data_IF_937218785876
#
_entry.id   IF_937218785876
#
_cell.length_a   1.000
_cell.length_b   1.000
_cell.length_c   1.000
_cell.angle_alpha   90.00
_cell.angle_beta   90.00
_cell.angle_gamma   90.00
#
_symmetry.space_group_name_H-M   'P 1'
#
loop_
_entity.id
_entity.type
_entity.pdbx_description
1 polymer ?
#
# COMPACT_ATOMS: atom_id res chain seq x y z
N UNK A 1 8.71 -1.61 -15.42
CA UNK A 1 8.83 -1.51 -14.13
C UNK A 1 7.12 -2.28 -13.93
N UNK A 2 7.88 -3.45 -12.73
CA UNK A 2 6.55 -4.40 -12.18
C UNK A 2 6.21 -4.01 -10.78
N UNK A 3 5.19 -3.43 -10.42
CA UNK A 3 4.10 -2.57 -8.69
C UNK A 3 3.73 -4.26 -8.79
N UNK A 4 3.35 -4.24 -7.21
CA UNK A 4 2.64 -5.30 -6.39
C UNK A 4 1.93 -4.44 -5.87
N UNK A 5 0.48 -3.86 -5.42
CA UNK A 5 0.43 -3.86 -4.47
C UNK A 5 -0.92 -4.36 -3.31
N UNK A 6 -0.86 -4.91 -2.22
CA UNK A 6 -1.91 -5.61 -1.35
C UNK A 6 -2.40 -5.22 -0.26
N UNK A 7 -3.68 -5.30 0.46
CA UNK A 7 -3.53 -5.54 1.60
C UNK A 7 -4.17 -7.22 2.28
N UNK A 8 -3.33 -7.16 2.67
CA UNK A 8 -2.93 -9.11 2.73
C UNK A 8 -4.20 -9.49 3.55
N UNK A 9 -4.74 -8.90 4.66
CA UNK A 9 -5.58 -9.07 5.64
C UNK A 9 -5.12 -9.80 6.89
N UNK A 10 -5.54 -9.22 8.31
CA UNK A 10 -5.08 -9.70 9.33
C UNK A 10 -4.91 -11.43 9.49
N UNK A 11 -5.87 -11.79 9.29
CA UNK A 11 -6.02 -13.61 9.40
C UNK A 11 -5.42 -14.02 8.23
N UNK A 12 -4.67 -13.61 7.30
CA UNK A 12 -3.98 -14.74 5.94
C UNK A 12 -3.35 -16.27 6.09
N UNK A 13 -4.01 -17.05 6.04
CA UNK A 13 -3.17 -18.18 6.20
C UNK A 13 -2.70 -19.03 5.23
N UNK A 14 -2.89 -18.58 3.74
CA UNK A 14 -2.25 -18.86 2.67
C UNK A 14 -1.30 -18.07 2.33
N UNK A 15 0.00 -17.54 3.44
CA UNK A 15 1.23 -16.84 2.89
C UNK A 15 1.85 -17.52 1.86
N UNK A 16 2.31 -18.98 1.87
CA UNK A 16 3.23 -19.37 1.02
C UNK A 16 2.58 -19.35 -0.40
N UNK A 17 1.07 -19.47 -0.64
CA UNK A 17 0.84 -18.95 -1.93
C UNK A 17 1.01 -17.74 -2.14
N UNK A 18 0.85 -17.10 -1.70
CA UNK A 18 1.40 -15.42 -1.50
C UNK A 18 2.82 -14.62 -1.85
N UNK A 19 3.85 -15.75 -1.26
CA UNK A 19 5.13 -16.00 -1.84
C UNK A 19 5.79 -16.38 -3.27
N UNK A 20 4.66 -17.31 -3.71
CA UNK A 20 4.97 -18.39 -4.91
C UNK A 20 4.48 -16.95 -6.06
N UNK A 21 3.47 -16.61 -5.76
CA UNK A 21 3.05 -15.28 -6.45
C UNK A 21 4.08 -14.27 -6.66
N UNK A 22 4.83 -13.85 -5.80
CA UNK A 22 6.19 -13.17 -5.85
C UNK A 22 6.83 -13.38 -6.56
N UNK A 23 7.32 -14.22 -6.65
CA UNK A 23 8.00 -15.20 -7.40
C UNK A 23 7.80 -15.08 -8.89
N UNK A 24 6.28 -15.72 -9.49
CA UNK A 24 6.04 -15.72 -10.32
C UNK A 24 5.84 -14.85 -11.10
N UNK A 25 5.31 -13.40 -10.39
CA UNK A 25 5.43 -12.02 -11.18
C UNK A 25 6.78 -11.28 -11.50
N UNK A 26 8.00 -11.46 -10.29
CA UNK A 26 8.90 -10.48 -9.80
C UNK A 26 9.15 -9.32 -9.71
N UNK A 27 7.83 -8.69 -8.78
CA UNK A 27 7.76 -7.33 -8.54
C UNK A 27 9.15 -6.45 -8.59
N UNK A 28 9.36 -5.39 -9.22
CA UNK A 28 10.77 -4.61 -8.70
C UNK A 28 10.07 -3.89 -7.36
N UNK A 29 8.95 -3.62 -7.34
CA UNK A 29 8.43 -2.50 -6.05
C UNK A 29 6.97 -3.77 -5.18
N UNK A 30 7.18 -4.37 -4.21
CA UNK A 30 6.11 -5.08 -3.54
C UNK A 30 5.72 -3.62 -2.33
N UNK A 31 4.24 -3.77 -2.51
CA UNK A 31 3.96 -2.85 -1.35
C UNK A 31 2.67 -3.54 -0.42
N UNK A 32 2.55 -4.30 0.80
CA UNK A 32 1.86 -4.92 1.41
C UNK A 32 1.10 -3.93 2.60
N UNK A 33 -0.16 -4.53 2.97
CA UNK A 33 -0.81 -3.29 4.21
C UNK A 33 -1.20 -4.81 4.70
N UNK A 34 -1.66 -4.69 6.14
CA UNK A 34 -2.26 -4.96 7.79
C UNK A 34 -1.70 -6.63 7.56
N UNK A 35 -0.24 -6.78 7.17
CA UNK A 35 0.63 -7.72 7.50
C UNK A 35 0.64 -8.27 8.67
N UNK A 36 0.26 -9.90 9.08
CA UNK A 36 0.43 -10.29 10.39
C UNK A 36 2.37 -10.50 11.00
N UNK A 37 2.50 -10.74 12.00
CA UNK A 37 3.68 -11.01 12.42
C UNK A 37 4.51 -12.06 11.67
N UNK A 38 3.27 -12.95 11.97
CA UNK A 38 3.85 -14.72 11.50
C UNK A 38 3.91 -14.66 10.01
N UNK A 39 3.39 -13.66 9.07
CA UNK A 39 3.48 -13.50 7.73
C UNK A 39 4.66 -12.49 7.11
N UNK A 40 5.13 -11.79 8.30
CA UNK A 40 6.02 -10.61 8.15
C UNK A 40 7.61 -11.76 7.88
N UNK A 41 7.57 -12.74 9.48
CA UNK A 41 8.39 -13.60 9.23
C UNK A 41 9.23 -14.30 8.25
N UNK A 42 8.11 -14.85 7.70
CA UNK A 42 8.32 -15.58 6.42
C UNK A 42 8.57 -14.88 5.28
N UNK A 43 8.29 -13.13 5.38
CA UNK A 43 8.71 -12.08 4.02
C UNK A 43 9.81 -11.85 4.12
N UNK A 44 10.48 -11.89 5.53
CA UNK A 44 11.50 -11.73 6.32
C UNK A 44 13.06 -12.56 5.60
N UNK A 45 12.63 -13.97 5.84
CA UNK A 45 12.87 -14.90 5.03
C UNK A 45 12.80 -14.94 3.29
N UNK A 46 12.00 -14.89 2.99
CA UNK A 46 11.97 -14.46 1.85
C UNK A 46 12.88 -13.70 0.79
N UNK A 47 12.62 -12.49 1.58
CA UNK A 47 13.31 -11.28 1.00
C UNK A 47 15.21 -11.36 1.34
N UNK A 48 15.47 -12.26 1.88
CA UNK A 48 16.84 -12.18 2.59
C UNK A 48 17.21 -13.48 1.58
N UNK A 49 16.57 -14.14 1.18
CA UNK A 49 16.91 -15.43 -0.09
C UNK A 49 17.22 -14.69 -1.26
N UNK A 50 16.18 -13.80 -1.31
CA UNK A 50 15.68 -13.06 -2.59
C UNK A 50 17.30 -12.16 -2.94
N UNK A 51 17.52 -11.67 -1.66
CA UNK A 51 18.39 -10.56 -1.97
C UNK A 51 17.40 -9.14 -2.33
N UNK A 52 16.46 -9.20 -1.55
CA UNK A 52 15.53 -7.55 -1.15
C UNK A 52 15.86 -7.25 -0.64
N UNK A 53 15.49 -5.61 -0.81
CA UNK A 53 15.30 -4.73 0.66
C UNK A 53 14.17 -4.91 1.36
N UNK A 54 14.05 -5.01 2.33
CA UNK A 54 12.64 -4.92 3.13
C UNK A 54 12.36 -3.88 4.13
N UNK A 55 11.35 -3.21 4.09
CA UNK A 55 11.09 -2.27 5.25
C UNK A 55 9.71 -2.58 5.91
N UNK A 56 9.53 -2.78 7.05
CA UNK A 56 8.57 -2.55 8.30
C UNK A 56 8.10 -1.93 8.90
N UNK A 57 6.69 -1.18 8.86
CA UNK A 57 6.22 0.09 9.27
C UNK A 57 5.07 -0.70 10.16
N UNK A 58 4.86 -0.33 11.85
CA UNK A 58 3.75 -0.48 12.19
C UNK A 58 2.49 0.07 11.56
N UNK A 59 1.42 -0.64 11.09
CA UNK A 59 0.03 -0.04 9.97
C UNK A 59 -1.42 0.28 11.44
N UNK A 60 -1.57 -0.89 12.07
CA UNK A 60 -2.44 -0.52 13.07
C UNK A 60 -2.39 -1.57 14.20
N UNK A 61 -2.85 -1.35 15.37
CA UNK A 61 -2.97 -2.84 16.34
C UNK A 61 -4.58 -2.77 16.94
N UNK A 62 -4.54 -4.17 17.28
CA UNK A 62 -5.81 -5.15 17.38
C UNK A 62 -5.59 -5.59 18.77
N UNK A 63 -6.44 -5.31 19.48
CA UNK A 63 -6.27 -6.16 20.84
C UNK A 63 -5.18 -6.63 21.69
N UNK A 64 -4.20 -5.52 21.47
CA UNK A 64 -2.42 -5.22 21.53
C UNK A 64 -1.36 -6.36 20.69
N UNK A 65 -2.25 -7.15 19.80
CA UNK A 65 -1.07 -7.34 18.82
C UNK A 65 -1.34 -6.13 17.13
N UNK A 66 0.01 -5.76 17.25
CA UNK A 66 0.62 -5.52 16.22
C UNK A 66 0.22 -6.20 14.82
N UNK A 67 -0.01 -5.27 13.58
CA UNK A 67 -0.02 -5.54 12.02
C UNK A 67 0.87 -4.30 11.52
N UNK A 68 1.33 -4.88 10.35
CA UNK A 68 2.70 -4.21 9.50
C UNK A 68 2.32 -3.54 8.05
N UNK A 69 2.96 -2.65 7.76
CA UNK A 69 3.02 -2.23 6.30
C UNK A 69 4.58 -2.83 6.42
N UNK A 70 3.84 -3.41 4.82
CA UNK A 70 5.58 -3.83 4.73
C UNK A 70 5.82 -3.36 3.28
N UNK A 71 6.97 -3.13 2.95
CA UNK A 71 7.70 -2.77 1.80
C UNK A 71 8.83 -3.63 1.22
N UNK A 72 8.98 -4.07 -0.38
CA UNK A 72 9.97 -5.07 -0.44
C UNK A 72 10.67 -4.15 -2.17
N UNK A 73 11.52 -4.04 -2.20
CA UNK A 73 12.52 -3.54 -3.20
C UNK A 73 13.99 -3.61 -3.27
N UNK A 74 13.73 -3.95 -4.55
CA UNK A 74 15.20 -5.03 -5.29
C UNK A 74 16.52 -3.84 -4.83
N UNK A 75 16.15 -2.88 -5.11
CA UNK A 75 17.65 -1.95 -4.70
C UNK A 75 17.33 -0.86 -3.19
N UNK A 76 18.13 -1.27 -2.66
CA UNK A 76 18.42 -0.66 -1.15
C UNK A 76 17.56 0.91 -0.62
N UNK A 77 17.01 1.28 0.04
CA UNK A 77 16.32 2.37 0.55
C UNK A 77 17.84 3.70 0.85
N UNK A 78 17.64 4.34 0.72
CA UNK A 78 18.56 5.48 1.30
C UNK A 78 17.87 6.19 2.24
N UNK A 79 16.91 6.44 2.63
CA UNK A 79 15.81 6.56 3.31
C UNK A 79 14.79 6.20 3.76
N UNK A 80 14.86 5.57 4.94
CA UNK A 80 12.70 5.36 5.09
C UNK A 80 12.26 6.14 6.47
N UNK A 81 11.22 6.33 5.99
CA UNK A 81 10.49 7.66 7.33
C UNK A 81 9.44 6.62 7.55
N UNK A 82 9.00 6.12 8.42
CA UNK A 82 7.29 5.62 9.24
C UNK A 82 7.12 7.44 9.80
N UNK A 83 5.77 7.02 9.93
CA UNK A 83 5.01 8.18 10.78
C UNK A 83 5.50 7.64 12.12
N UNK A 84 5.51 8.66 13.49
CA UNK A 84 5.37 8.26 14.82
C UNK A 84 3.64 8.20 15.35
N UNK A 85 4.02 7.13 15.65
CA UNK A 85 2.38 6.24 16.16
C UNK A 85 1.61 7.34 16.84
N UNK A 86 0.97 7.86 15.99
CA UNK A 86 -0.88 8.42 16.66
C UNK A 86 -2.08 7.87 16.42
N UNK A 87 -2.61 7.60 17.68
CA UNK A 87 -3.85 7.24 18.02
C UNK A 87 -4.95 8.22 17.73
N UNK A 88 -5.16 7.95 16.29
CA UNK A 88 -6.36 9.69 16.06
C UNK A 88 -7.76 8.98 16.25
N UNK A 89 -8.03 7.89 16.36
CA UNK A 89 -9.45 7.33 17.34
C UNK A 89 -9.74 7.03 18.75
N UNK A 90 -10.09 8.04 19.41
CA UNK A 90 -10.52 7.39 20.58
C UNK A 90 -12.11 7.02 21.17
N UNK A 91 -12.72 6.65 20.34
CA UNK A 91 -14.18 6.50 20.23
C UNK A 91 -14.65 5.26 21.36
N UNK A 92 -15.77 5.17 21.85
CA UNK A 92 -16.21 4.21 22.57
C UNK A 92 -16.23 3.03 21.94
N UNK A 93 -16.48 2.77 20.79
CA UNK A 93 -16.52 1.30 19.73
C UNK A 93 -15.10 0.95 19.36
N UNK A 94 -14.02 1.73 19.63
CA UNK A 94 -13.01 1.60 19.16
C UNK A 94 -12.10 1.37 20.52
N UNK A 95 -12.60 1.80 21.93
CA UNK A 95 -11.90 1.29 23.08
C UNK A 95 -12.80 -0.12 23.14
N UNK A 96 -13.73 -0.05 22.82
CA UNK A 96 -14.29 -2.02 22.93
C UNK A 96 -14.02 -2.62 22.32
N UNK A 97 -13.60 -2.47 21.37
CA UNK A 97 -12.97 -3.56 20.13
C UNK A 97 -11.53 -3.46 20.21
N UNK A 98 -11.30 -2.72 21.47
CA UNK A 98 -9.18 -2.79 21.25
C UNK A 98 -8.53 -2.49 20.02
N UNK A 99 -9.63 -1.55 19.43
CA UNK A 99 -9.11 -1.07 17.96
C UNK A 99 -8.35 0.26 18.03
N UNK A 100 -6.93 0.21 18.07
CA UNK A 100 -6.06 1.87 17.84
C UNK A 100 -5.91 1.57 16.15
N UNK A 101 -6.62 2.76 15.70
CA UNK A 101 -6.14 2.72 13.92
C UNK A 101 -5.35 3.84 14.01
N UNK A 102 -3.50 3.65 13.41
CA UNK A 102 -2.86 4.70 13.38
C UNK A 102 -2.89 5.09 11.51
N UNK A 103 -3.07 6.18 11.67
CA UNK A 103 -2.46 7.10 10.21
C UNK A 103 -0.88 5.90 10.01
N UNK A 104 -0.90 5.38 9.37
CA UNK A 104 0.82 5.13 9.25
C UNK A 104 0.90 4.68 7.61
N UNK A 105 1.90 5.47 6.90
CA UNK A 105 2.57 5.04 5.75
C UNK A 105 4.11 4.99 6.10
N UNK A 106 4.81 4.26 5.23
CA UNK A 106 6.23 4.58 5.07
C UNK A 106 6.78 5.10 3.63
N UNK A 107 8.03 5.73 3.58
CA UNK A 107 8.38 6.34 2.58
C UNK A 107 9.67 5.51 2.70
N UNK A 108 10.27 4.98 1.52
CA UNK A 108 11.61 4.33 1.06
C UNK A 108 12.13 5.32 -0.41
N UNK A 109 12.42 6.54 0.40
CA UNK A 109 13.63 7.33 -1.29
C UNK A 109 14.72 6.38 -1.48
N UNK A 110 14.62 5.73 -3.14
CA UNK A 110 15.89 5.48 -3.63
C UNK A 110 16.28 6.53 -4.54
N UNK A 111 17.14 6.51 -5.20
CA UNK A 111 18.32 7.59 -6.04
C UNK A 111 17.64 8.41 -6.78
N UNK A 112 16.54 7.53 -7.52
CA UNK A 112 15.79 8.22 -8.65
C UNK A 112 13.99 7.96 -8.57
N UNK A 113 13.83 7.19 -7.37
CA UNK A 113 12.60 6.86 -7.06
C UNK A 113 11.90 7.03 -5.49
N UNK A 114 10.88 7.63 -5.21
CA UNK A 114 9.89 7.54 -4.13
C UNK A 114 8.82 6.42 -3.67
N UNK A 115 9.31 5.55 -2.88
CA UNK A 115 7.58 4.61 -3.05
C UNK A 115 6.85 4.80 -1.14
N UNK A 116 5.82 5.01 -1.59
CA UNK A 116 4.80 5.45 -0.51
C UNK A 116 4.22 4.01 -0.55
N UNK A 117 4.17 3.32 0.72
CA UNK A 117 2.99 2.48 1.29
C UNK A 117 2.26 3.03 2.52
N UNK A 118 1.03 3.06 1.99
CA UNK A 118 0.19 3.52 2.83
C UNK A 118 -1.00 2.53 2.97
N UNK A 119 -2.00 2.95 4.14
CA UNK A 119 -3.21 2.16 4.44
C UNK A 119 -3.86 3.38 5.49
N UNK A 120 -5.11 3.72 4.63
CA UNK A 120 -6.04 5.18 5.02
C UNK A 120 -7.44 4.44 6.11
N UNK A 121 -7.26 5.26 6.96
CA UNK A 121 -8.27 4.43 8.12
C UNK A 121 -9.44 4.35 7.77
N UNK A 122 -9.85 3.15 8.64
CA UNK A 122 -11.06 2.45 8.29
C UNK A 122 -12.36 2.88 8.99
N UNK A 123 -13.16 3.26 7.97
CA UNK A 123 -14.46 4.10 8.39
C UNK A 123 -14.61 4.93 8.74
N UNK A 124 -13.32 6.09 8.97
CA UNK A 124 -13.47 7.34 8.86
C UNK A 124 -14.27 8.12 7.33
N UNK A 125 -14.80 9.62 7.88
CA UNK A 125 -15.03 10.52 6.94
C UNK A 125 -14.09 10.63 5.72
N UNK A 126 -15.05 10.92 4.47
CA UNK A 126 -13.92 11.27 3.23
C UNK A 126 -13.14 12.48 3.15
N UNK A 127 -13.37 13.11 4.31
CA UNK A 127 -12.29 14.96 4.47
C UNK A 127 -11.22 14.20 5.37
N UNK A 128 -11.67 13.07 6.14
CA UNK A 128 -9.83 12.61 7.07
C UNK A 128 -9.29 11.93 6.04
N UNK A 129 -9.90 11.08 5.55
CA UNK A 129 -8.84 10.23 4.35
C UNK A 129 -8.28 11.11 4.00
N UNK A 130 -8.79 12.12 3.02
CA UNK A 130 -8.51 13.19 2.39
C UNK A 130 -7.29 14.03 2.37
N UNK A 131 -6.96 14.18 3.89
CA UNK A 131 -5.81 14.93 4.76
C UNK A 131 -5.02 14.12 5.09
N UNK A 132 -5.10 12.65 5.25
CA UNK A 132 -4.01 11.89 5.26
C UNK A 132 -3.83 11.59 3.82
N UNK A 133 -4.19 11.43 3.16
CA UNK A 133 -3.68 11.27 1.27
C UNK A 133 -2.74 12.47 1.25
N UNK A 134 -3.04 13.67 1.33
CA UNK A 134 -2.36 15.05 1.42
C UNK A 134 -1.12 14.80 2.58
N UNK A 135 -1.06 14.24 3.43
CA UNK A 135 0.22 14.21 4.72
C UNK A 135 0.60 13.01 3.90
N UNK A 136 0.92 12.06 2.95
CA UNK A 136 1.36 11.12 2.16
C UNK A 136 2.28 12.07 1.00
N UNK A 137 1.18 12.94 0.32
CA UNK A 137 1.67 13.40 -0.78
C UNK A 137 2.55 14.56 -0.84
N UNK A 138 2.78 14.62 0.97
CA UNK A 138 4.59 15.92 1.10
C UNK A 138 5.57 15.17 0.87
N UNK A 139 5.32 13.95 1.19
CA UNK A 139 6.61 12.84 0.72
C UNK A 139 7.20 12.40 -0.32
N UNK A 140 6.96 13.61 -1.42
CA UNK A 140 6.82 13.04 -2.89
C UNK A 140 8.61 13.37 -3.03
N UNK A 141 8.98 12.54 -4.07
CA UNK A 141 10.68 13.12 -4.25
C UNK A 141 10.82 13.49 -5.70
N UNK A 142 11.38 14.09 -5.55
CA UNK A 142 11.97 14.55 -6.94
C UNK A 142 11.67 13.87 -8.83
N UNK A 143 12.48 12.50 -8.44
CA UNK A 143 12.00 11.09 -9.27
C UNK A 143 10.82 10.28 -9.74
N UNK A 144 10.91 9.54 -9.95
CA UNK A 144 9.90 8.53 -9.84
C UNK A 144 8.71 8.46 -8.94
N UNK A 145 7.97 8.74 -9.01
CA UNK A 145 6.73 8.78 -7.60
C UNK A 145 5.95 7.29 -7.85
N UNK A 146 5.97 6.16 -6.69
CA UNK A 146 5.12 5.28 -6.88
C UNK A 146 4.33 4.95 -5.40
N UNK A 147 2.77 5.26 -5.49
CA UNK A 147 1.90 4.87 -4.19
C UNK A 147 1.39 3.66 -3.86
N UNK A 148 1.93 2.88 -3.24
CA UNK A 148 1.23 1.48 -2.81
C UNK A 148 -0.05 1.91 -1.65
N UNK A 149 -1.34 1.60 -2.13
CA UNK A 149 -2.27 2.44 -1.22
C UNK A 149 -3.44 1.41 -0.36
N UNK A 150 -3.83 1.22 0.66
CA UNK A 150 -5.34 0.48 0.69
C UNK A 150 -6.41 1.97 1.14
N UNK A 151 -7.21 2.35 0.54
CA UNK A 151 -7.68 3.56 0.41
C UNK A 151 -9.34 3.45 1.54
N UNK A 152 -9.28 2.34 1.75
CA UNK A 152 -10.12 1.90 2.44
C UNK A 152 -11.68 2.38 2.19
N UNK A 153 -12.83 1.81 2.25
CA UNK A 153 -14.22 1.89 1.85
C UNK A 153 -14.63 3.56 2.20
N UNK A 154 -14.93 3.80 0.90
CA UNK A 154 -15.39 5.26 0.77
C UNK A 154 -13.96 6.46 0.56
N UNK A 155 -13.21 5.87 -0.91
CA UNK A 155 -12.40 7.25 -1.51
C UNK A 155 -12.38 6.63 -3.06
N UNK A 156 -13.51 7.15 -3.85
CA UNK A 156 -13.47 6.81 -4.99
C UNK A 156 -12.60 7.53 -5.70
N UNK A 157 -11.37 7.38 -6.36
CA UNK A 157 -10.75 7.85 -6.97
C UNK A 157 -11.28 8.52 -7.95
N UNK A 158 -12.39 7.76 -9.21
CA UNK A 158 -13.25 8.94 -9.97
C UNK A 158 -13.96 9.81 -9.57
N UNK A 159 -14.38 10.24 -8.82
CA UNK A 159 -14.37 11.75 -8.15
C UNK A 159 -13.53 12.34 -8.33
N UNK A 160 -13.83 13.62 -9.46
CA UNK A 160 -13.11 14.73 -10.01
C UNK A 160 -12.10 15.20 -9.47
N UNK A 161 -12.68 15.53 -7.70
CA UNK A 161 -11.56 16.41 -7.05
C UNK A 161 -10.75 15.60 -6.63
N UNK A 162 -10.63 14.13 -6.55
CA UNK A 162 -9.27 13.36 -5.98
C UNK A 162 -8.49 13.40 -7.38
N UNK A 163 -8.76 12.77 -8.42
CA UNK A 163 -8.03 13.43 -9.63
C UNK A 163 -7.52 14.49 -10.09
N UNK A 164 -8.16 15.39 -9.84
CA UNK A 164 -7.58 17.46 -9.81
C UNK A 164 -5.86 17.32 -9.23
N UNK A 165 -6.71 16.41 -7.49
CA UNK A 165 -5.15 16.49 -6.03
C UNK A 165 -4.06 15.56 -6.83
N UNK A 166 -4.33 14.40 -7.30
CA UNK A 166 -3.27 13.56 -7.69
C UNK A 166 -2.35 14.63 -9.40
N UNK A 167 -3.78 14.53 -9.87
CA UNK A 167 -2.81 15.91 -11.17
C UNK A 167 -2.07 16.79 -10.43
N UNK A 168 -2.43 17.80 -9.55
CA UNK A 168 -1.63 18.67 -9.06
C UNK A 168 -0.18 18.10 -8.99
N UNK A 169 0.11 17.19 -8.06
CA UNK A 169 1.44 16.70 -7.81
C UNK A 169 2.14 15.31 -8.73
N UNK A 170 1.29 16.09 -10.35
CA UNK A 170 2.34 15.08 -11.30
C UNK A 170 1.85 13.63 -11.03
N UNK A 171 0.60 13.11 -10.51
CA UNK A 171 0.72 11.91 -9.76
C UNK A 171 -0.91 11.36 -10.75
N UNK A 172 -1.06 9.63 -10.86
CA UNK A 172 -2.03 9.69 -11.24
C UNK A 172 -2.49 8.08 -11.02
N UNK A 173 -3.55 7.84 -10.61
CA UNK A 173 -4.46 6.12 -10.37
C UNK A 173 -4.25 5.38 -11.38
N UNK A 174 -3.31 4.57 -11.41
CA UNK A 174 -3.75 3.50 -13.28
C UNK A 174 -5.00 2.25 -12.86
N UNK A 175 -5.11 2.05 -11.46
CA UNK A 175 -6.16 0.87 -11.69
C UNK A 175 -7.46 1.86 -11.62
N UNK A 176 -7.98 2.99 -11.77
CA UNK A 176 -9.14 3.48 -12.35
C UNK A 176 -10.30 2.93 -12.06
N UNK A 177 -10.50 2.58 -10.64
CA UNK A 177 -11.30 1.76 -10.19
C UNK A 177 -11.65 -0.04 -10.72
N UNK A 178 -10.96 -0.36 -11.35
CA UNK A 178 -11.16 -1.72 -11.56
C UNK A 178 -10.92 -3.10 -10.44
N UNK A 179 -10.50 -2.47 -9.39
CA UNK A 179 -10.34 -3.37 -8.10
C UNK A 179 -11.56 -3.04 -7.72
N UNK A 180 -12.93 -3.61 -8.08
CA UNK A 180 -14.11 -4.09 -7.25
C UNK A 180 -14.40 -5.11 -6.26
N UNK A 181 -13.83 -4.86 -5.01
CA UNK A 181 -13.91 -5.64 -3.97
C UNK A 181 -15.28 -5.16 -3.00
N UNK A 182 -16.18 -6.30 -3.36
CA UNK A 182 -17.53 -6.15 -2.62
C UNK A 182 -18.45 -5.22 -3.41
N UNK A 183 -18.10 -4.67 -4.19
CA UNK A 183 -18.86 -3.56 -4.80
C UNK A 183 -18.00 -2.04 -4.91
N UNK A 184 -16.62 -2.12 -4.01
CA UNK A 184 -15.76 -1.07 -3.59
C UNK A 184 -14.64 -1.25 -4.68
N UNK A 185 -13.99 -0.06 -4.85
CA UNK A 185 -12.58 0.25 -5.29
C UNK A 185 -12.21 0.82 -4.22
N UNK A 186 -11.54 -0.21 -3.42
CA UNK A 186 -10.05 0.36 -2.18
C UNK A 186 -9.44 0.34 -2.48
N UNK A 187 -8.43 -0.03 -2.87
CA UNK A 187 -6.66 -0.50 -3.20
C UNK A 187 -6.83 0.52 -4.74
N UNK A 188 -5.46 1.11 -4.40
CA UNK A 188 -4.56 1.96 -5.61
C UNK A 188 -3.60 1.71 -5.71
N UNK A 189 -2.80 1.92 -7.54
CA UNK A 189 -1.51 2.09 -7.69
C UNK A 189 -1.39 3.24 -8.18
N UNK A 190 -0.83 4.35 -7.70
CA UNK A 190 -0.44 5.79 -8.33
C UNK A 190 0.26 5.69 -8.68
N UNK A 191 0.91 6.28 -9.61
CA UNK A 191 2.09 6.63 -10.37
C UNK A 191 2.54 7.65 -10.59
N UNK A 192 4.04 8.19 -10.57
CA UNK A 192 4.02 9.08 -11.50
C UNK A 192 3.55 9.79 -13.04
N UNK A 193 2.72 10.54 -13.49
CA UNK A 193 2.11 11.20 -14.82
C UNK A 193 3.22 10.67 -15.85
N UNK A 194 4.33 10.59 -15.94
CA UNK A 194 5.43 9.74 -16.66
C UNK A 194 5.78 8.29 -16.68
N UNK A 195 5.60 7.87 -15.74
CA UNK A 195 4.99 6.47 -15.96
C UNK A 195 3.63 6.22 -16.29
N UNK A 196 2.66 6.86 -15.91
CA UNK A 196 1.36 6.36 -16.17
C UNK A 196 1.28 6.38 -17.93
N UNK A 197 1.81 7.31 -18.14
CA UNK A 197 1.37 7.61 -19.63
C UNK A 197 2.39 6.25 -20.84
N UNK A 198 3.10 5.71 -20.49
CA UNK A 198 3.72 4.30 -20.92
C UNK A 198 2.75 3.00 -21.24
N UNK A 199 3.24 2.40 -21.97
CA UNK A 199 1.98 1.11 -22.45
C UNK A 199 2.48 -0.11 -20.61
N UNK A 200 1.40 -0.40 -20.17
CA UNK A 200 1.22 -0.96 -19.43
C UNK A 200 0.08 -2.22 -19.13
N UNK A 201 0.78 -3.23 -18.76
CA UNK A 201 -0.58 -4.12 -18.29
C UNK A 201 -0.72 -4.29 -17.04
N UNK A 202 -2.38 -4.39 -16.69
CA UNK A 202 -2.43 -4.36 -14.98
C UNK A 202 -3.71 -5.82 -14.83
N UNK A 203 -3.10 -6.35 -14.17
CA UNK A 203 -3.70 -7.96 -13.42
C UNK A 203 -4.08 -7.59 -12.25
N UNK A 204 -5.52 -8.59 -11.98
CA UNK A 204 -5.71 -8.51 -10.54
C UNK A 204 -5.42 -10.11 -10.30
N UNK A 205 -4.78 -10.26 -8.82
CA UNK A 205 -4.17 -11.61 -8.76
C UNK A 205 -5.21 -13.01 -8.22
N UNK A 206 -5.18 -14.15 -7.81
CA UNK A 206 -5.94 -14.67 -6.54
C UNK A 206 -5.89 -14.04 -5.46
N UNK A 207 -6.76 -13.80 -4.44
CA UNK A 207 -7.02 -13.16 -3.64
C UNK A 207 -5.82 -13.85 -2.24
N UNK A 208 -5.17 -15.20 -2.68
CA UNK A 208 -4.47 -15.87 -1.76
C UNK A 208 -5.22 -15.89 -0.16
N UNK A 209 -5.74 -16.21 0.57
CA UNK A 209 -6.43 -15.90 1.50
C UNK A 209 -6.96 -14.52 2.49
N UNK A 210 -6.87 -13.51 1.39
CA UNK A 210 -7.29 -12.00 1.99
C UNK A 210 -8.55 -11.63 1.22
N UNK A 211 -9.46 -11.01 1.82
CA UNK A 211 -10.76 -10.30 0.74
C UNK A 211 -10.43 -8.81 0.14
N UNK A 212 -8.74 -8.52 0.11
CA UNK A 212 -8.81 -7.83 -0.59
C UNK A 212 -7.82 -8.71 -2.00
N UNK A 213 -7.98 -8.06 -3.36
CA UNK A 213 -7.30 -8.49 -4.50
C UNK A 213 -5.89 -8.03 -4.43
N UNK A 214 -4.45 -8.77 -4.62
CA UNK A 214 -3.06 -8.25 -5.31
C UNK A 214 -3.48 -7.46 -5.99
N UNK A 215 -2.68 -6.38 -6.40
CA UNK A 215 -2.72 -5.50 -7.56
C UNK A 215 -1.49 -5.41 -8.33
N UNK A 216 -1.06 -6.25 -9.30
CA UNK A 216 -0.08 -5.86 -10.24
C UNK A 216 -0.19 -5.46 -11.24
N UNK A 217 0.46 -4.47 -11.69
CA UNK A 217 0.78 -3.99 -13.07
C UNK A 217 2.59 -3.92 -13.21
N UNK A 218 2.65 -4.01 -15.20
CA UNK A 218 3.83 -3.96 -15.30
C UNK A 218 3.51 -3.12 -16.49
N UNK A 219 4.66 -2.38 -16.24
CA UNK A 219 5.18 -0.82 -17.14
C UNK A 219 6.36 -1.26 -18.55
N UNK A 220 5.81 -0.93 -19.71
CA UNK A 220 7.28 -1.30 -21.03
C UNK A 220 7.62 0.10 -21.32
N UNK A 221 9.13 -0.23 -21.78
CA UNK A 221 9.48 0.88 -22.09
C UNK A 221 9.80 1.02 -23.34
#
# INVERSE_FOLDING_TARGET
MKILNWNTHPNNNRTSQALGMFDDLSPDVITLQEVSQDFFDEIESYATEQSLYLEQTLDWIRRGIPYYLVTLLKEPSVESQSLPYQTRRNGPLSKVLGWKETLNYSVAKLEAQTVINGHLEHHAGPLTRRRQLDEMLTHLGDGTNVIGVDLNQWFPFEKLSNRKRLRKHNLTDIVHGKTVSNGLCLDGIIVSEDLAQREYDFEKQARHGSDHYPLFVEFYN
#
